data_IF_852538758097
#
_entry.id   IF_852538758097
#
_cell.length_a   1.000
_cell.length_b   1.000
_cell.length_c   1.000
_cell.angle_alpha   90.00
_cell.angle_beta   90.00
_cell.angle_gamma   90.00
#
_symmetry.space_group_name_H-M   'P 1'
#
loop_
_entity.id
_entity.type
_entity.pdbx_description
1 polymer ?
#
# COMPACT_ATOMS: atom_id res chain seq x y z
N UNK A 1 3.83 10.00 74.46
CA UNK A 1 3.90 9.02 73.85
C UNK A 1 2.66 9.17 72.81
N UNK A 2 2.09 8.81 71.62
CA UNK A 2 2.67 9.29 70.46
C UNK A 2 2.64 9.84 69.03
N UNK A 3 3.56 10.33 68.55
CA UNK A 3 2.92 11.39 67.65
C UNK A 3 2.79 10.38 66.80
N UNK A 4 1.67 10.44 66.17
CA UNK A 4 0.48 9.82 64.56
C UNK A 4 0.87 10.48 63.76
N UNK A 5 1.78 9.71 62.95
CA UNK A 5 2.60 10.40 61.77
C UNK A 5 1.71 10.15 60.51
N UNK A 6 1.35 11.30 60.20
CA UNK A 6 0.34 11.58 59.16
C UNK A 6 1.09 11.38 57.81
N UNK A 7 2.41 11.44 57.81
CA UNK A 7 3.73 12.00 56.98
C UNK A 7 3.23 10.17 56.14
N UNK A 8 2.66 9.19 56.60
CA UNK A 8 3.51 7.83 56.15
C UNK A 8 1.66 7.20 55.44
N UNK A 9 0.71 8.03 55.66
CA UNK A 9 -0.73 7.73 55.13
C UNK A 9 -0.89 8.42 53.69
N UNK A 10 -0.38 10.06 53.72
CA UNK A 10 -0.53 10.46 52.48
C UNK A 10 0.54 9.69 51.33
N UNK A 11 1.95 9.04 51.64
CA UNK A 11 2.98 8.90 50.50
C UNK A 11 2.15 6.94 50.25
N UNK A 12 1.55 6.27 51.05
CA UNK A 12 0.41 4.85 50.60
C UNK A 12 -0.43 5.38 49.57
N UNK A 13 -0.99 6.48 49.82
CA UNK A 13 -2.06 7.16 48.41
C UNK A 13 -1.73 7.30 47.44
N UNK A 14 -0.56 7.67 47.28
CA UNK A 14 -0.20 8.58 46.52
C UNK A 14 0.82 7.19 45.60
N UNK A 15 1.66 5.78 46.07
CA UNK A 15 1.70 5.32 45.64
C UNK A 15 0.56 3.87 44.70
N UNK A 16 -0.44 4.33 45.25
CA UNK A 16 -1.34 3.54 45.19
C UNK A 16 -2.05 3.97 43.66
N UNK A 17 -2.54 5.09 43.99
CA UNK A 17 -3.10 6.00 42.73
C UNK A 17 -1.64 5.71 41.38
N UNK A 18 -0.71 5.96 41.42
CA UNK A 18 0.29 5.85 40.85
C UNK A 18 0.26 4.52 39.99
N UNK A 19 0.06 3.33 40.44
CA UNK A 19 0.12 2.06 40.39
C UNK A 19 -1.28 1.46 39.15
N UNK A 20 -2.15 2.52 38.80
CA UNK A 20 -3.14 2.67 38.20
C UNK A 20 -3.41 3.60 37.08
N UNK A 21 -2.49 3.69 36.51
CA UNK A 21 -2.26 4.47 35.53
C UNK A 21 -1.67 4.18 34.40
N UNK A 22 -1.12 2.60 34.82
CA UNK A 22 -1.15 1.25 33.65
C UNK A 22 -2.24 0.93 33.35
N UNK A 23 -3.54 1.36 32.68
CA UNK A 23 -4.64 0.89 32.29
C UNK A 23 -3.93 0.76 31.10
N UNK A 24 -3.80 -0.59 30.75
CA UNK A 24 -3.75 -1.94 29.63
C UNK A 24 -4.33 -0.94 28.53
N UNK A 25 -3.73 -0.59 27.44
CA UNK A 25 -4.27 -0.06 26.10
C UNK A 25 -4.48 -1.51 26.04
N UNK A 26 -6.18 -1.56 25.82
CA UNK A 26 -7.15 -2.79 25.39
C UNK A 26 -7.44 -2.37 24.11
N UNK A 27 -6.08 -2.98 23.22
CA UNK A 27 -5.90 -3.14 21.89
C UNK A 27 -7.23 -4.24 21.82
N UNK A 28 -8.38 -3.70 20.60
CA UNK A 28 -9.17 -4.68 20.51
C UNK A 28 -9.15 -5.08 19.72
N UNK A 29 -8.50 -6.67 19.98
CA UNK A 29 -7.90 -7.61 19.03
C UNK A 29 -9.20 -7.93 18.65
N UNK A 30 -9.12 -9.10 16.92
CA UNK A 30 -9.95 -9.93 17.28
C UNK A 30 -10.29 -11.01 18.06
N UNK A 31 -11.38 -12.28 18.18
CA UNK A 31 -11.70 -13.23 19.52
C UNK A 31 -10.22 -13.91 19.30
N UNK A 32 -8.90 -13.46 18.28
CA UNK A 32 -7.88 -14.50 18.49
C UNK A 32 -6.83 -13.83 18.61
N UNK A 33 -6.52 -12.32 18.82
CA UNK A 33 -5.74 -11.67 19.65
C UNK A 33 -5.27 -10.85 18.37
N UNK A 34 -5.44 -10.85 16.90
CA UNK A 34 -4.70 -10.21 15.66
C UNK A 34 -5.45 -8.87 15.44
N UNK A 35 -4.58 -7.91 14.94
CA UNK A 35 -5.17 -6.53 14.63
C UNK A 35 -6.12 -6.48 13.24
N UNK A 36 -7.03 -5.78 12.98
CA UNK A 36 -8.08 -5.91 12.47
C UNK A 36 -7.96 -4.68 11.25
N UNK A 37 -7.63 -4.97 10.14
CA UNK A 37 -7.31 -3.94 9.09
C UNK A 37 -8.22 -4.47 7.67
N UNK A 38 -9.09 -3.02 7.65
CA UNK A 38 -10.17 -2.63 6.52
C UNK A 38 -9.14 -1.88 5.17
N UNK A 39 -9.64 -2.35 4.03
CA UNK A 39 -9.51 -1.82 3.17
C UNK A 39 -10.82 -1.31 2.46
N UNK A 40 -10.44 -0.20 2.22
CA UNK A 40 -12.27 0.97 1.43
C UNK A 40 -12.17 0.36 -0.23
N UNK A 41 -12.90 -0.19 -0.49
CA UNK A 41 -13.48 -0.59 -1.82
C UNK A 41 -14.78 0.28 -2.20
N UNK A 42 -14.63 0.80 -2.42
CA UNK A 42 -16.23 1.64 -2.84
C UNK A 42 -15.56 2.42 -4.37
N UNK A 43 -16.89 3.04 -4.79
CA UNK A 43 -16.77 3.60 -6.19
C UNK A 43 -15.54 4.68 -6.11
N UNK A 44 -14.84 5.04 -7.09
CA UNK A 44 -13.32 5.71 -7.17
C UNK A 44 -11.62 5.21 -6.81
N UNK A 45 -12.38 3.94 -5.83
CA UNK A 45 -10.73 3.30 -5.75
C UNK A 45 -10.99 2.38 -6.79
N UNK A 46 -9.25 1.85 -7.60
CA UNK A 46 -8.85 0.91 -8.75
C UNK A 46 -8.82 -0.29 -7.79
N UNK A 47 -9.50 -1.46 -8.18
CA UNK A 47 -9.94 -2.51 -8.18
C UNK A 47 -8.55 -2.96 -8.05
N UNK A 48 -7.53 -3.03 -8.84
CA UNK A 48 -6.43 -3.48 -8.88
C UNK A 48 -5.35 -3.01 -7.53
N UNK A 49 -5.52 -1.59 -7.02
CA UNK A 49 -4.85 -1.07 -5.62
C UNK A 49 -5.45 -2.00 -4.66
N UNK A 50 -6.95 -2.27 -4.62
CA UNK A 50 -7.95 -2.67 -3.30
C UNK A 50 -7.37 -4.39 -3.66
N UNK A 51 -7.40 -4.44 -4.64
CA UNK A 51 -6.96 -6.08 -4.32
C UNK A 51 -4.87 -6.29 -3.88
N UNK A 52 -4.65 -5.78 -3.95
CA UNK A 52 -2.97 -5.44 -3.85
C UNK A 52 -2.73 -4.87 -2.53
N UNK A 53 -3.30 -3.87 -1.63
CA UNK A 53 -3.94 -3.62 -0.57
C UNK A 53 -4.11 -4.64 0.23
N UNK A 54 -5.15 -5.30 -0.39
CA UNK A 54 -5.47 -6.54 0.71
C UNK A 54 -4.43 -7.75 1.07
N UNK A 55 -4.24 -8.02 -0.45
CA UNK A 55 -2.88 -9.15 -0.44
C UNK A 55 -1.92 -8.62 0.84
N UNK A 56 -1.07 -7.63 0.58
CA UNK A 56 -0.41 -6.51 1.27
C UNK A 56 -0.34 -7.07 3.06
N UNK A 57 -1.54 -7.09 3.15
CA UNK A 57 -1.89 -7.21 4.48
C UNK A 57 -1.55 -8.78 5.08
N UNK A 58 -2.32 -9.58 3.81
CA UNK A 58 -1.96 -10.88 4.42
C UNK A 58 -0.68 -11.39 4.55
N UNK A 59 0.32 -11.06 4.22
CA UNK A 59 1.62 -11.10 4.42
C UNK A 59 1.71 -10.98 5.76
N UNK A 60 1.47 -10.16 6.96
CA UNK A 60 1.75 -9.73 8.53
C UNK A 60 0.67 -10.94 9.20
N UNK A 61 1.32 -12.20 9.87
CA UNK A 61 0.16 -12.96 10.52
C UNK A 61 -0.65 -12.42 11.58
N UNK A 62 -0.57 -11.18 12.21
CA UNK A 62 -0.77 -11.09 13.22
C UNK A 62 -2.05 -9.88 12.80
N UNK A 63 -2.56 -9.16 10.87
CA UNK A 63 -2.92 -8.94 11.00
C UNK A 63 -4.64 -9.86 10.24
N UNK A 64 -5.54 -9.30 10.26
CA UNK A 64 -6.48 -9.85 9.64
C UNK A 64 -7.08 -8.40 8.64
N UNK A 65 -7.72 -8.91 7.66
CA UNK A 65 -8.16 -8.12 6.38
C UNK A 65 -9.30 -8.23 5.47
N UNK A 66 -9.90 -7.33 6.01
CA UNK A 66 -10.91 -7.79 5.29
C UNK A 66 -11.52 -5.88 4.43
N UNK A 67 -12.33 -6.09 3.29
CA UNK A 67 -12.63 -5.12 1.99
C UNK A 67 -13.80 -4.62 3.26
N UNK A 68 -14.21 -3.29 3.20
CA UNK A 68 -15.42 -2.36 3.14
C UNK A 68 -16.29 -0.94 2.73
N UNK A 69 -17.64 -1.23 2.40
CA UNK A 69 -17.44 0.32 1.76
C UNK A 69 -18.18 1.33 2.51
N UNK A 70 -18.97 1.96 2.09
CA UNK A 70 -19.74 3.25 1.98
C UNK A 70 -20.64 2.92 3.08
N UNK A 71 -21.79 1.89 2.54
CA UNK A 71 -22.46 1.17 3.42
C UNK A 71 -22.32 0.94 4.94
N UNK A 72 -20.92 -0.30 4.74
CA UNK A 72 -20.56 -0.37 6.00
C UNK A 72 -20.59 0.63 7.30
N UNK A 73 -19.48 1.81 6.74
CA UNK A 73 -19.08 2.86 7.44
C UNK A 73 -20.73 2.94 8.31
N UNK A 74 -21.51 3.29 7.33
CA UNK A 74 -22.97 3.97 7.86
C UNK A 74 -23.32 3.24 9.03
N UNK A 75 -23.19 1.81 8.75
CA UNK A 75 -23.29 0.60 9.31
C UNK A 75 -22.80 0.42 10.63
N UNK A 76 -21.47 0.80 10.98
CA UNK A 76 -20.45 1.38 12.26
C UNK A 76 -19.45 -0.23 11.82
N UNK A 77 -19.55 -0.02 10.77
CA UNK A 77 -18.22 -1.03 10.86
C UNK A 77 -16.36 -0.69 11.51
N UNK A 78 -16.21 0.62 11.44
CA UNK A 78 -15.10 1.26 11.97
C UNK A 78 -14.80 0.47 13.47
N UNK A 79 -16.17 0.44 14.25
CA UNK A 79 -15.94 -0.26 15.35
C UNK A 79 -15.35 -1.31 15.35
N UNK A 80 -15.05 -2.27 14.13
CA UNK A 80 -14.95 -3.89 14.52
C UNK A 80 -12.89 -3.68 13.60
N UNK A 81 -12.88 -2.62 13.52
CA UNK A 81 -11.17 -2.18 12.67
C UNK A 81 -10.61 -1.83 13.78
N UNK A 82 -8.85 -1.87 13.51
CA UNK A 82 -8.49 -0.98 14.23
C UNK A 82 -7.31 -0.03 13.20
N UNK A 83 -7.34 -0.27 11.77
CA UNK A 83 -6.86 0.40 11.35
C UNK A 83 -7.50 0.28 9.83
N UNK A 84 -7.63 1.49 8.93
CA UNK A 84 -8.09 0.98 7.79
C UNK A 84 -6.97 1.81 6.65
N UNK A 85 -7.07 1.31 5.30
CA UNK A 85 -6.35 1.60 4.08
C UNK A 85 -7.35 2.65 3.44
N UNK A 86 -6.94 4.17 2.83
CA UNK A 86 -7.88 4.28 1.69
C UNK A 86 -6.91 4.19 0.28
N UNK A 87 -7.09 3.21 -0.56
CA UNK A 87 -5.88 2.79 -1.72
C UNK A 87 -5.79 3.98 -2.70
N UNK A 88 -5.02 3.42 -3.68
CA UNK A 88 -5.47 4.52 -4.81
C UNK A 88 -6.38 4.03 -5.92
N UNK A 89 -7.07 5.51 -6.21
CA UNK A 89 -7.90 5.11 -7.24
C UNK A 89 -7.83 6.57 -8.17
N UNK A 90 -9.62 7.02 -7.98
CA UNK A 90 -9.77 8.57 -8.24
C UNK A 90 -9.81 9.34 -6.85
N UNK A 91 -8.80 10.37 -6.27
CA UNK A 91 -9.27 10.66 -4.77
C UNK A 91 -10.57 11.46 -4.46
N UNK A 92 -10.92 12.24 -5.47
CA UNK A 92 -11.69 13.37 -5.03
C UNK A 92 -13.48 12.11 -5.52
N UNK A 93 -13.28 11.41 -6.24
CA UNK A 93 -14.05 10.24 -6.88
C UNK A 93 -14.60 9.38 -4.93
N UNK A 94 -13.19 9.39 -4.67
CA UNK A 94 -13.18 8.35 -3.42
C UNK A 94 -14.49 9.31 -2.64
N UNK A 95 -13.10 10.32 -2.16
CA UNK A 95 -13.91 11.46 -1.36
C UNK A 95 -15.44 11.69 -1.55
N UNK A 96 -15.95 11.64 -2.56
CA UNK A 96 -17.63 11.97 -3.29
C UNK A 96 -18.40 10.66 -2.60
N UNK A 97 -17.93 9.58 -3.10
CA UNK A 97 -18.48 8.39 -3.01
C UNK A 97 -18.45 8.26 -1.53
N UNK A 98 -17.72 8.50 -0.82
CA UNK A 98 -17.29 8.05 0.63
C UNK A 98 -18.69 8.81 1.32
N UNK A 99 -18.93 10.09 0.99
CA UNK A 99 -19.30 11.21 1.53
C UNK A 99 -19.48 12.04 2.85
N UNK A 100 -20.17 13.32 2.77
CA UNK A 100 -19.27 14.11 4.20
C UNK A 100 -19.49 13.04 5.56
N UNK A 101 -20.90 12.33 5.68
CA UNK A 101 -21.22 12.05 7.49
C UNK A 101 -20.38 10.81 7.19
N UNK A 102 -19.95 10.31 6.51
CA UNK A 102 -18.66 8.69 6.79
C UNK A 102 -17.29 9.27 6.86
N UNK A 103 -17.05 10.74 6.50
CA UNK A 103 -15.79 11.29 6.39
C UNK A 103 -15.34 11.49 7.88
N UNK A 104 -16.33 12.62 8.21
CA UNK A 104 -16.78 12.74 9.71
C UNK A 104 -16.32 11.65 10.85
N UNK A 105 -17.18 10.07 10.36
CA UNK A 105 -16.96 8.77 11.10
C UNK A 105 -15.22 8.46 11.11
N UNK A 106 -14.71 8.55 9.88
CA UNK A 106 -13.34 8.27 9.58
C UNK A 106 -12.46 9.37 10.48
N UNK A 107 -12.78 10.46 10.58
CA UNK A 107 -11.78 11.47 11.17
C UNK A 107 -12.30 10.84 12.60
N UNK A 108 -13.19 10.78 13.43
CA UNK A 108 -13.36 10.25 14.54
C UNK A 108 -12.85 8.99 15.16
N UNK A 109 -12.84 8.16 14.19
CA UNK A 109 -11.98 6.62 14.23
C UNK A 109 -10.95 6.68 14.53
N UNK A 110 -9.89 8.11 13.72
CA UNK A 110 -8.52 8.33 13.77
C UNK A 110 -8.34 9.03 14.83
N UNK A 111 -9.25 9.73 15.48
CA UNK A 111 -8.54 10.84 16.55
C UNK A 111 -9.39 10.08 17.60
N UNK A 112 -10.16 8.86 17.99
CA UNK A 112 -9.99 8.07 19.04
C UNK A 112 -9.00 7.21 19.21
N UNK A 113 -7.66 7.09 18.22
CA UNK A 113 -6.58 5.98 18.68
C UNK A 113 -5.91 5.44 17.42
N UNK A 114 -6.88 5.30 16.66
CA UNK A 114 -6.51 4.41 15.25
C UNK A 114 -5.89 4.56 14.18
N UNK A 115 -5.52 3.59 13.68
CA UNK A 115 -4.50 3.76 12.58
C UNK A 115 -5.26 4.28 10.90
N UNK A 116 -4.95 5.05 10.20
CA UNK A 116 -4.65 5.25 8.88
C UNK A 116 -3.98 5.18 7.82
N UNK A 117 -3.87 4.37 6.17
CA UNK A 117 -3.12 4.77 5.45
C UNK A 117 -3.72 5.01 4.33
N UNK A 118 -3.41 6.07 3.39
CA UNK A 118 -3.55 6.68 2.31
C UNK A 118 -2.59 6.27 1.48
N UNK A 119 -3.04 5.82 0.29
CA UNK A 119 -2.28 5.31 -0.87
C UNK A 119 -2.28 5.90 -1.77
N UNK A 120 -1.71 6.54 -2.78
CA UNK A 120 -1.80 7.48 -4.27
C UNK A 120 -3.06 8.10 -4.21
N UNK A 121 -4.12 7.82 -4.37
CA UNK A 121 -5.26 8.97 -4.31
C UNK A 121 -5.37 9.35 -2.79
N UNK A 122 -5.65 8.09 -2.05
CA UNK A 122 -6.06 7.85 -0.71
C UNK A 122 -5.19 8.96 0.18
N UNK A 123 -3.93 9.29 -0.32
CA UNK A 123 -3.05 10.16 -0.15
C UNK A 123 -3.12 11.58 -0.41
N UNK A 124 -3.98 11.46 -1.83
CA UNK A 124 -4.21 12.88 -2.20
C UNK A 124 -5.24 13.25 -1.31
N UNK A 125 -6.70 12.41 -0.81
CA UNK A 125 -7.44 12.78 -0.53
C UNK A 125 -7.28 13.09 1.67
N UNK A 126 -6.50 12.62 1.75
CA UNK A 126 -5.90 12.97 3.66
C UNK A 126 -4.86 14.39 3.46
N UNK A 127 -4.58 14.91 2.41
CA UNK A 127 -3.79 16.51 2.17
C UNK A 127 -5.06 17.18 2.43
N UNK A 128 -4.40 18.70 2.84
CA UNK A 128 -5.09 19.99 2.28
C UNK A 128 -4.68 20.57 0.87
N UNK A 129 -5.25 20.34 -0.15
CA UNK A 129 -4.93 20.62 -1.45
C UNK A 129 -6.02 21.73 -1.86
N UNK A 130 -5.69 22.95 -2.12
CA UNK A 130 -6.85 24.06 -2.79
C UNK A 130 -7.48 23.23 -3.74
N UNK A 131 -8.55 23.39 -4.02
CA UNK A 131 -9.63 23.07 -4.79
C UNK A 131 -9.43 21.61 -4.98
N UNK A 132 -9.27 20.87 -4.34
CA UNK A 132 -9.19 19.37 -3.94
C UNK A 132 -9.95 18.75 -3.19
N UNK A 133 -10.77 17.43 -3.09
CA UNK A 133 -11.58 17.52 -2.54
C UNK A 133 -10.78 16.65 -0.90
N UNK A 134 -10.79 17.12 0.09
CA UNK A 134 -9.56 16.84 1.26
C UNK A 134 -10.44 16.54 2.49
N UNK A 135 -10.17 15.33 3.29
CA UNK A 135 -10.16 15.14 4.93
C UNK A 135 -9.28 15.93 5.07
N UNK A 136 -8.13 16.92 5.19
CA UNK A 136 -7.13 17.70 5.82
C UNK A 136 -7.04 17.00 6.88
N UNK A 137 -6.32 15.60 7.21
CA UNK A 137 -5.98 15.16 8.25
C UNK A 137 -4.44 14.54 7.74
N UNK A 138 -3.78 15.16 6.72
CA UNK A 138 -2.38 14.92 6.97
C UNK A 138 -1.85 16.64 7.20
N UNK A 139 -0.76 17.14 7.02
CA UNK A 139 0.00 18.44 6.64
C UNK A 139 0.34 18.67 5.57
N UNK A 140 0.39 18.14 4.74
CA UNK A 140 0.82 18.36 3.40
C UNK A 140 -0.32 18.99 2.65
N UNK A 141 -0.02 19.62 1.25
CA UNK A 141 -0.54 19.89 0.32
C UNK A 141 -0.05 19.01 -1.13
N UNK A 142 -0.70 18.83 -2.29
CA UNK A 142 -0.38 18.58 -3.36
C UNK A 142 -0.48 19.93 -3.92
N UNK A 143 1.13 20.03 -5.18
CA UNK A 143 0.80 20.89 -5.67
C UNK A 143 0.93 20.36 -7.36
N UNK A 144 1.14 21.13 -8.30
CA UNK A 144 1.25 20.42 -9.81
C UNK A 144 -0.05 19.63 -9.76
N UNK A 145 -1.26 19.96 -9.68
CA UNK A 145 -2.24 19.16 -10.08
C UNK A 145 -3.19 19.04 -11.04
N UNK A 146 -2.58 20.12 -12.09
CA UNK A 146 -2.86 20.19 -13.36
C UNK A 146 -2.31 19.36 -14.53
N UNK A 147 -1.08 18.76 -14.31
CA UNK A 147 -0.69 17.97 -14.72
C UNK A 147 -0.26 16.53 -13.82
N UNK A 148 -1.60 16.12 -13.25
CA UNK A 148 -1.42 14.42 -12.20
C UNK A 148 -0.93 13.58 -13.18
N UNK A 149 -1.89 13.81 -15.02
CA UNK A 149 -1.07 12.66 -15.61
C UNK A 149 0.34 12.68 -16.09
N UNK A 150 1.35 13.15 -15.03
CA UNK A 150 2.36 12.90 -14.98
C UNK A 150 3.35 12.22 -15.59
N UNK A 151 3.11 10.65 -15.45
CA UNK A 151 3.73 9.39 -15.74
C UNK A 151 3.69 8.38 -15.15
N UNK A 152 3.90 7.27 -14.92
CA UNK A 152 4.29 6.05 -14.04
C UNK A 152 5.36 5.24 -14.10
N UNK A 153 5.82 4.53 -13.40
CA UNK A 153 6.86 3.28 -13.59
C UNK A 153 7.69 2.94 -12.50
N UNK A 154 8.64 2.40 -12.55
CA UNK A 154 9.52 2.05 -11.18
C UNK A 154 10.14 3.13 -10.77
N UNK A 155 10.23 4.25 -9.80
CA UNK A 155 10.54 5.12 -9.02
C UNK A 155 11.39 4.84 -8.23
N UNK A 156 12.81 5.83 -7.74
CA UNK A 156 13.42 5.59 -7.01
C UNK A 156 13.38 6.70 -5.72
N UNK A 157 13.23 6.09 -4.60
CA UNK A 157 13.20 7.13 -3.19
C UNK A 157 14.35 6.80 -2.17
N UNK A 158 15.02 7.89 -1.52
CA UNK A 158 15.57 7.47 -0.05
C UNK A 158 14.75 7.84 0.84
N UNK A 159 15.24 7.01 2.13
CA UNK A 159 15.20 7.30 3.11
C UNK A 159 15.59 8.58 4.06
N UNK A 160 15.09 8.73 4.85
CA UNK A 160 15.08 9.91 5.77
C UNK A 160 15.87 9.12 7.31
N UNK A 161 16.67 9.16 7.88
CA UNK A 161 16.70 8.86 9.07
C UNK A 161 15.62 8.03 9.76
N UNK A 162 14.72 9.25 10.00
CA UNK A 162 13.69 8.04 10.79
C UNK A 162 12.86 7.47 9.88
N UNK A 163 12.68 7.45 8.45
CA UNK A 163 12.62 6.16 7.75
C UNK A 163 13.39 5.12 7.78
N UNK A 164 14.72 5.05 8.13
CA UNK A 164 15.79 4.16 7.99
C UNK A 164 15.22 3.53 9.57
N UNK A 165 14.60 4.47 10.55
CA UNK A 165 14.07 3.45 11.81
C UNK A 165 13.02 2.27 11.53
N UNK A 166 12.56 2.82 10.99
CA UNK A 166 11.10 2.14 10.53
C UNK A 166 11.12 1.08 9.22
N UNK A 167 11.91 1.41 8.79
CA UNK A 167 12.42 0.89 7.10
C UNK A 167 13.83 0.09 7.42
N UNK A 168 14.07 -0.82 8.15
CA UNK A 168 15.92 -1.08 8.60
C UNK A 168 15.83 -1.91 7.34
N UNK A 169 15.37 -2.84 6.75
CA UNK A 169 15.28 -3.58 5.24
C UNK A 169 15.95 -2.98 4.37
N UNK A 170 15.53 -1.21 4.20
CA UNK A 170 16.35 -0.62 3.48
C UNK A 170 16.90 0.43 3.92
N UNK A 171 17.58 0.59 4.72
CA UNK A 171 18.58 1.27 5.88
C UNK A 171 20.16 1.69 5.31
N UNK A 172 20.47 0.71 4.73
CA UNK A 172 21.87 0.60 4.09
C UNK A 172 21.68 1.30 2.81
N UNK A 173 20.63 1.22 1.95
CA UNK A 173 20.32 1.63 0.48
C UNK A 173 20.36 2.70 0.44
N UNK A 174 20.98 3.12 -0.67
CA UNK A 174 21.59 4.80 -0.92
C UNK A 174 20.32 5.27 -1.66
N UNK A 175 18.96 4.19 -2.65
CA UNK A 175 18.30 4.13 -3.23
C UNK A 175 17.09 2.86 -3.35
N UNK A 176 15.77 3.22 -3.00
CA UNK A 176 15.10 1.94 -3.44
C UNK A 176 14.34 2.66 -4.37
N UNK A 177 13.19 1.66 -4.44
CA UNK A 177 12.73 1.16 -5.53
C UNK A 177 11.27 0.60 -5.76
N UNK A 178 10.30 1.49 -6.23
CA UNK A 178 8.85 1.67 -5.77
C UNK A 178 7.73 2.07 -7.05
N UNK A 179 7.05 0.84 -7.03
CA UNK A 179 5.96 1.62 -8.80
C UNK A 179 5.72 3.00 -8.25
N UNK A 180 5.70 4.26 -8.84
CA UNK A 180 4.54 5.37 -8.78
C UNK A 180 3.75 5.45 -9.98
N UNK A 181 2.45 6.06 -9.93
CA UNK A 181 1.61 6.30 -10.40
C UNK A 181 0.72 7.27 -10.36
N UNK A 182 1.38 8.80 -10.71
CA UNK A 182 0.90 9.53 -10.89
C UNK A 182 0.72 10.39 -9.10
N UNK A 183 0.59 9.88 -8.36
CA UNK A 183 0.81 9.84 -7.06
C UNK A 183 0.96 11.57 -6.53
N UNK A 184 0.99 12.21 -5.08
CA UNK A 184 0.48 13.83 -4.69
C UNK A 184 2.45 14.21 -4.36
N UNK A 185 2.55 15.37 -5.57
CA UNK A 185 3.30 16.14 -4.98
C UNK A 185 3.06 16.71 -3.29
N UNK A 186 3.92 16.20 -2.82
CA UNK A 186 3.79 16.96 -1.66
C UNK A 186 4.31 18.24 -1.07
N UNK A 187 3.90 19.02 -0.95
CA UNK A 187 4.45 20.16 0.29
C UNK A 187 3.85 20.53 1.05
N UNK A 188 4.39 21.15 2.45
CA UNK A 188 3.90 21.70 3.47
C UNK A 188 2.31 22.41 3.17
N UNK A 189 1.12 22.46 3.76
CA UNK A 189 -0.12 22.81 3.72
C UNK A 189 0.17 24.36 4.41
N UNK A 190 -0.11 25.30 3.46
CA UNK A 190 0.22 26.74 4.40
C UNK A 190 -1.02 26.98 5.40
N UNK A 191 -2.36 26.12 4.89
CA UNK A 191 -3.32 26.48 5.88
C UNK A 191 -4.21 25.72 7.15
N UNK A 192 -3.27 24.17 7.40
CA UNK A 192 -3.32 23.73 8.10
C UNK A 192 -1.38 22.96 8.98
N UNK A 193 -1.80 23.46 10.06
CA UNK A 193 -0.59 23.14 11.44
C UNK A 193 -0.51 21.81 11.60
N UNK A 194 -0.88 20.97 11.26
CA UNK A 194 -0.51 19.88 11.49
C UNK A 194 0.90 19.44 11.22
N UNK A 195 1.29 19.27 11.91
CA UNK A 195 2.92 18.14 11.94
C UNK A 195 2.74 17.01 11.38
N UNK A 196 4.18 16.84 10.34
CA UNK A 196 4.27 15.80 9.63
C UNK A 196 5.58 15.42 9.55
N UNK A 197 6.48 13.95 9.84
CA UNK A 197 7.46 13.72 9.49
C UNK A 197 7.52 13.06 8.23
N UNK A 198 8.87 13.64 7.64
CA UNK A 198 9.14 12.60 6.41
C UNK A 198 10.01 11.85 6.56
N UNK A 199 9.48 10.24 5.82
CA UNK A 199 10.25 9.34 6.36
C UNK A 199 10.78 8.65 4.95
N UNK A 200 10.34 9.58 3.87
CA UNK A 200 11.10 8.90 2.54
C UNK A 200 11.13 10.55 1.63
N UNK A 201 12.15 9.96 0.74
CA UNK A 201 12.05 11.36 -0.14
C UNK A 201 11.82 10.84 -1.84
N UNK A 202 11.52 11.22 -2.61
CA UNK A 202 11.09 11.21 -4.13
C UNK A 202 12.34 11.66 -4.83
N UNK A 203 12.97 10.76 -5.31
CA UNK A 203 14.61 10.64 -6.24
C UNK A 203 14.35 11.36 -7.10
N UNK A 204 13.11 10.50 -8.15
CA UNK A 204 12.51 10.61 -9.76
C UNK A 204 12.13 11.52 -10.23
N UNK A 205 12.35 12.51 -10.83
CA UNK A 205 11.77 13.49 -12.04
C UNK A 205 10.85 12.79 -12.97
N UNK A 206 9.41 12.14 -12.09
CA UNK A 206 8.75 12.10 -13.33
C UNK A 206 8.08 13.00 -14.13
N UNK A 207 7.77 12.69 -15.30
CA UNK A 207 7.54 13.78 -16.42
C UNK A 207 7.23 13.25 -18.28
N UNK A 208 7.35 11.77 -18.02
CA UNK A 208 6.96 11.43 -19.43
C UNK A 208 5.90 11.26 -20.06
N UNK A 209 4.69 12.03 -19.05
CA UNK A 209 2.93 12.54 -19.58
C UNK A 209 3.00 13.69 -19.40
N UNK A 210 1.45 14.20 -19.65
CA UNK A 210 0.67 15.07 -19.01
C UNK A 210 1.35 16.45 -19.11
N UNK A 211 2.43 16.78 -19.74
CA UNK A 211 3.59 17.66 -20.31
C UNK A 211 4.01 18.37 -19.10
N UNK A 212 4.05 17.83 -17.38
CA UNK A 212 4.61 17.91 -16.10
C UNK A 212 6.03 18.91 -16.59
N UNK A 213 6.24 19.49 -15.76
CA UNK A 213 7.47 20.58 -15.66
C UNK A 213 8.40 19.64 -14.93
N UNK A 214 9.92 20.17 -15.95
CA UNK A 214 10.95 18.90 -15.10
C UNK A 214 11.04 19.59 -13.66
N UNK A 215 12.17 19.01 -13.00
CA UNK A 215 12.56 18.78 -11.35
C UNK A 215 10.67 19.28 -10.74
N UNK A 216 9.75 18.20 -11.05
CA UNK A 216 8.58 18.87 -10.51
C UNK A 216 8.35 17.71 -9.32
N UNK A 217 8.87 16.45 -9.27
CA UNK A 217 8.60 15.26 -8.34
C UNK A 217 9.74 15.28 -7.37
N UNK A 218 10.84 15.48 -7.83
CA UNK A 218 12.54 15.51 -7.17
C UNK A 218 12.52 15.73 -5.84
N UNK A 219 13.18 15.53 -5.25
CA UNK A 219 13.45 16.09 -3.57
C UNK A 219 11.97 16.50 -2.57
N UNK A 220 11.01 15.48 -3.42
CA UNK A 220 9.60 15.85 -2.63
C UNK A 220 9.25 14.77 -1.66
N UNK A 221 8.56 14.51 -0.45
CA UNK A 221 8.11 13.72 0.36
C UNK A 221 7.44 12.92 -0.20
N UNK A 222 8.44 11.76 -0.32
CA UNK A 222 7.65 10.26 -0.64
C UNK A 222 6.57 9.23 0.22
N UNK A 223 7.47 9.39 1.35
CA UNK A 223 6.26 8.94 2.25
C UNK A 223 5.60 9.46 3.37
N UNK A 224 4.86 10.18 3.86
CA UNK A 224 4.52 11.51 5.27
C UNK A 224 3.60 11.06 6.65
N UNK A 225 4.29 10.84 7.74
CA UNK A 225 3.24 10.31 9.13
C UNK A 225 3.23 11.14 9.87
N UNK A 226 1.98 11.45 10.42
CA UNK A 226 1.77 12.24 11.43
C UNK A 226 0.45 11.99 12.38
N UNK A 227 0.63 12.58 13.77
CA UNK A 227 -0.46 12.20 14.64
C UNK A 227 -1.97 12.88 13.90
N UNK A 228 -3.08 12.62 14.70
CA UNK A 228 -4.13 13.71 14.49
C UNK A 228 -4.78 12.78 15.29
N UNK A 229 -5.32 14.02 16.85
CA UNK A 229 -5.88 13.63 18.11
C UNK A 229 -4.94 12.20 18.74
N UNK A 230 -5.55 11.23 19.09
CA UNK A 230 -4.87 10.32 19.49
C UNK A 230 -4.42 9.06 18.76
N UNK A 231 -4.87 9.05 17.31
CA UNK A 231 -4.37 7.93 16.39
C UNK A 231 -3.12 8.74 15.41
N UNK A 232 -3.23 7.79 14.00
CA UNK A 232 -2.09 8.19 13.39
C UNK A 232 -1.99 7.96 11.93
N UNK A 233 -2.13 8.84 11.15
CA UNK A 233 -1.91 8.68 9.74
C UNK A 233 -0.52 8.53 8.40
N UNK A 234 -0.53 7.90 8.00
CA UNK A 234 0.08 7.60 7.24
C UNK A 234 0.04 8.11 5.70
N UNK A 235 0.87 8.22 4.77
CA UNK A 235 0.26 8.79 3.60
C UNK A 235 1.71 8.01 2.80
N UNK A 236 1.39 7.47 1.49
CA UNK A 236 2.66 6.90 0.43
C UNK A 236 2.13 7.68 -0.59
N UNK A 237 2.65 7.90 -1.53
CA UNK A 237 2.42 8.27 -2.90
C UNK A 237 2.70 7.53 -3.78
N UNK A 238 3.65 6.49 -3.69
CA UNK A 238 3.39 5.28 -4.58
C UNK A 238 2.61 4.30 -4.17
N UNK A 239 3.17 2.82 -4.91
CA UNK A 239 2.52 1.79 -4.89
C UNK A 239 3.53 1.07 -4.07
N UNK A 240 3.68 0.51 -3.57
CA UNK A 240 4.45 -0.58 -2.13
C UNK A 240 3.79 -1.92 -2.53
N UNK A 241 2.60 -1.95 -2.42
CA UNK A 241 1.52 -3.20 -2.22
C UNK A 241 1.24 -3.37 -4.08
N UNK A 242 2.03 -2.36 -5.09
CA UNK A 242 1.99 -3.22 -6.07
C UNK A 242 3.52 -3.39 -6.76
N UNK A 243 4.06 -3.55 -5.66
CA UNK A 243 5.83 -3.42 -6.16
C UNK A 243 6.30 -4.79 -6.01
N UNK A 244 6.47 -6.18 -6.86
CA UNK A 244 7.51 -7.02 -5.94
C UNK A 244 8.56 -6.76 -5.37
N UNK A 245 8.48 -7.20 -4.19
CA UNK A 245 9.34 -7.56 -3.06
C UNK A 245 9.25 -6.66 -1.84
N UNK A 246 8.23 -5.45 -2.39
CA UNK A 246 8.19 -4.45 -1.63
C UNK A 246 6.88 -4.44 -0.67
N UNK A 247 5.94 -5.36 -1.06
CA UNK A 247 4.17 -5.44 -0.69
C UNK A 247 3.89 -5.65 0.86
N UNK A 248 5.49 -5.97 1.61
CA UNK A 248 5.71 -5.27 3.14
C UNK A 248 5.95 -4.55 3.82
N UNK A 249 5.78 -3.54 3.12
CA UNK A 249 6.09 -2.28 3.28
C UNK A 249 4.23 -1.73 3.99
N UNK A 250 3.80 -1.91 3.18
CA UNK A 250 2.16 -1.66 3.75
C UNK A 250 1.56 -2.19 5.05
N UNK A 251 1.94 -3.60 5.27
CA UNK A 251 1.46 -3.71 7.17
C UNK A 251 2.87 -3.24 7.75
N UNK A 252 3.83 -2.69 7.11
CA UNK A 252 4.76 -2.13 8.16
C UNK A 252 3.92 -0.51 8.57
N UNK A 253 3.79 0.13 7.25
CA UNK A 253 2.98 1.31 7.57
C UNK A 253 1.76 1.19 8.50
N UNK A 254 0.87 -0.11 8.47
CA UNK A 254 -0.16 0.23 9.52
C UNK A 254 0.06 -0.42 10.77
N UNK A 255 1.36 -0.83 11.43
CA UNK A 255 2.37 -1.46 12.39
C UNK A 255 2.33 -0.23 12.82
N UNK A 256 2.81 0.84 11.98
CA UNK A 256 3.74 1.87 12.81
C UNK A 256 2.03 2.88 12.93
N UNK A 257 1.47 3.07 12.11
CA UNK A 257 0.03 3.77 12.71
C UNK A 257 -0.69 3.37 14.00
N UNK A 258 -0.86 2.19 14.44
CA UNK A 258 -1.37 1.09 15.85
C UNK A 258 -0.29 1.48 16.66
N UNK A 259 0.92 1.81 16.46
CA UNK A 259 1.95 1.80 17.57
C UNK A 259 2.70 0.42 18.03
N UNK A 260 2.26 -0.62 16.53
CA UNK A 260 3.11 -1.99 17.00
C UNK A 260 4.33 -2.36 16.89
N UNK A 261 5.04 -3.27 17.52
CA UNK A 261 6.72 -3.40 16.92
C UNK A 261 6.82 -3.78 15.99
N UNK A 262 8.23 -3.31 15.42
CA UNK A 262 8.46 -3.84 14.15
C UNK A 262 8.82 -4.89 14.07
N UNK A 263 8.25 -5.82 12.76
CA UNK A 263 8.00 -7.05 12.57
C UNK A 263 8.99 -7.37 11.46
N UNK A 264 10.16 -8.11 11.61
CA UNK A 264 11.14 -8.87 10.40
C UNK A 264 9.72 -10.02 9.60
N UNK A 265 9.79 -10.19 7.91
CA UNK A 265 9.28 -10.75 7.19
C UNK A 265 10.06 -11.74 6.19
N UNK A 266 9.50 -12.97 5.94
CA UNK A 266 10.27 -13.85 5.51
C UNK A 266 11.12 -13.49 4.29
N UNK A 267 12.49 -13.89 4.01
CA UNK A 267 13.26 -13.18 3.03
C UNK A 267 12.70 -13.51 1.14
N UNK A 268 11.49 -14.48 1.16
CA UNK A 268 10.98 -13.95 -0.14
C UNK A 268 10.03 -13.18 0.11
N UNK A 269 9.63 -12.37 0.80
CA UNK A 269 8.59 -10.99 1.19
C UNK A 269 9.34 -9.59 0.61
N UNK A 270 10.60 -10.05 1.42
CA UNK A 270 11.39 -9.05 1.15
C UNK A 270 12.17 -8.75 0.03
N UNK A 271 12.52 -8.45 -0.84
CA UNK A 271 13.36 -8.15 -1.92
C UNK A 271 13.66 -7.22 -2.54
N UNK A 272 14.13 -5.95 -1.65
CA UNK A 272 14.55 -4.89 -2.52
C UNK A 272 15.70 -4.85 -3.69
N UNK A 273 15.91 -5.61 -3.73
CA UNK A 273 17.14 -6.25 -4.94
C UNK A 273 16.66 -6.25 -6.05
N UNK A 274 15.29 -6.49 -6.15
CA UNK A 274 14.68 -6.88 -8.16
C UNK A 274 14.81 -5.34 -8.58
N UNK A 275 14.89 -4.50 -7.83
CA UNK A 275 15.14 -3.12 -8.76
C UNK A 275 16.04 -2.44 -8.43
N UNK A 276 17.05 -1.95 -8.88
CA UNK A 276 18.23 -1.05 -8.60
C UNK A 276 18.75 -0.18 -10.30
N UNK A 277 17.19 0.23 -10.70
CA UNK A 277 17.10 1.28 -11.29
C UNK A 277 16.15 1.88 -11.67
N UNK A 278 16.08 2.75 -12.05
CA UNK A 278 14.39 3.32 -12.60
C UNK A 278 14.12 2.89 -13.91
N UNK A 279 12.62 2.80 -13.91
CA UNK A 279 11.69 2.55 -15.07
C UNK A 279 10.80 3.33 -15.32
N UNK A 280 11.27 4.03 -16.38
CA UNK A 280 9.60 4.99 -16.59
C UNK A 280 9.08 5.06 -17.64
N UNK A 281 7.81 4.79 -18.17
CA UNK A 281 6.88 4.21 -18.85
C UNK A 281 7.43 5.89 -19.71
N UNK A 282 7.32 5.74 -21.23
CA UNK A 282 7.42 6.65 -21.90
C UNK A 282 5.98 6.44 -23.18
N UNK A 283 5.51 7.94 -23.56
CA UNK A 283 4.24 7.51 -24.53
C UNK A 283 4.56 6.52 -25.36
N UNK A 284 5.82 5.97 -26.00
CA UNK A 284 6.07 5.35 -26.65
C UNK A 284 5.80 3.83 -26.08
N UNK A 285 6.38 3.64 -25.04
CA UNK A 285 6.20 2.40 -24.26
C UNK A 285 4.33 2.37 -23.78
N UNK A 286 3.57 2.89 -23.51
CA UNK A 286 2.25 2.81 -23.32
C UNK A 286 1.41 2.42 -24.39
N UNK A 287 2.27 3.33 -25.59
CA UNK A 287 1.14 2.25 -26.96
C UNK A 287 1.51 1.08 -27.54
N UNK A 288 2.75 0.76 -27.16
CA UNK A 288 3.15 -0.67 -27.09
C UNK A 288 2.22 -1.46 -25.87
N UNK A 289 2.37 -0.86 -24.77
CA UNK A 289 1.75 -2.13 -23.54
C UNK A 289 0.34 -2.18 -23.87
N UNK A 290 -0.09 -0.83 -24.20
CA UNK A 290 -1.51 -1.06 -25.41
C UNK A 290 -1.53 -1.75 -26.70
N UNK A 291 -0.86 -1.98 -27.25
CA UNK A 291 -0.83 -3.12 -28.40
C UNK A 291 -0.63 -4.32 -27.87
N UNK A 292 -0.32 -5.14 -26.78
CA UNK A 292 -0.48 -6.00 -26.37
C UNK A 292 -1.63 -6.59 -26.14
N UNK A 293 -2.65 -5.87 -25.88
CA UNK A 293 -4.20 -6.35 -25.55
C UNK A 293 -4.42 -7.18 -26.86
N UNK A 294 -4.24 -6.92 -27.68
CA UNK A 294 -4.32 -7.46 -28.87
C UNK A 294 -3.44 -8.96 -29.21
N UNK A 295 -2.49 -8.71 -29.06
CA UNK A 295 -1.54 -9.89 -29.12
C UNK A 295 -1.59 -10.79 -28.09
N UNK A 296 -2.38 -10.38 -26.82
CA UNK A 296 -3.33 -11.42 -26.12
C UNK A 296 -4.33 -12.24 -26.95
N UNK A 297 -5.05 -11.23 -27.33
CA UNK A 297 -6.60 -11.81 -28.15
C UNK A 297 -6.18 -13.05 -29.08
N UNK A 298 -5.07 -12.56 -30.24
CA UNK A 298 -5.05 -13.17 -31.72
C UNK A 298 -3.34 -13.23 -31.80
N UNK A 299 -2.46 -13.58 -31.33
CA UNK A 299 -1.31 -13.52 -31.49
C UNK A 299 -0.81 -15.09 -31.24
N UNK A 300 0.63 -15.16 -31.72
CA UNK A 300 0.82 -16.73 -31.66
C UNK A 300 1.57 -17.04 -30.34
N UNK A 301 1.79 -17.94 -29.82
CA UNK A 301 2.16 -18.25 -28.26
C UNK A 301 3.40 -17.65 -27.97
N UNK A 302 4.73 -17.49 -29.35
CA UNK A 302 5.53 -17.05 -29.19
C UNK A 302 5.77 -15.57 -29.01
N UNK A 303 4.77 -14.91 -29.22
CA UNK A 303 4.11 -13.40 -29.61
C UNK A 303 3.32 -12.87 -27.88
N UNK A 304 2.34 -13.90 -27.74
CA UNK A 304 2.19 -13.62 -26.21
C UNK A 304 3.35 -13.89 -25.41
N UNK A 305 4.70 -14.70 -25.21
CA UNK A 305 5.24 -14.87 -24.65
C UNK A 305 5.95 -13.85 -24.26
N UNK A 306 6.79 -13.66 -25.59
CA UNK A 306 7.40 -12.00 -25.46
C UNK A 306 6.81 -10.85 -24.78
N UNK A 307 5.40 -10.85 -24.96
CA UNK A 307 4.81 -9.37 -24.70
C UNK A 307 4.50 -10.07 -22.79
N UNK A 308 4.01 -11.07 -22.37
CA UNK A 308 4.67 -11.30 -20.94
C UNK A 308 6.11 -10.72 -20.57
N UNK A 309 7.16 -10.91 -21.35
CA UNK A 309 8.51 -10.83 -21.43
C UNK A 309 8.80 -9.10 -21.16
N UNK A 310 8.31 -8.36 -21.82
CA UNK A 310 8.28 -7.37 -21.75
C UNK A 310 7.62 -6.28 -21.03
N UNK A 311 6.41 -6.43 -20.94
CA UNK A 311 5.28 -6.12 -19.73
C UNK A 311 6.09 -6.34 -18.20
N UNK A 312 7.00 -7.66 -18.27
CA UNK A 312 7.19 -7.77 -16.94
C UNK A 312 8.83 -6.79 -16.66
N UNK A 313 9.51 -6.78 -17.66
CA UNK A 313 10.64 -5.75 -17.66
C UNK A 313 9.78 -4.23 -17.51
N UNK A 314 9.02 -3.78 -18.11
CA UNK A 314 8.64 -2.49 -17.74
C UNK A 314 7.85 -2.56 -16.31
N UNK A 315 7.71 -3.06 -15.93
CA UNK A 315 6.34 -3.43 -15.05
C UNK A 315 5.26 -2.57 -15.35
N UNK A 316 4.72 -3.17 -16.34
CA UNK A 316 3.51 -2.36 -16.80
C UNK A 316 2.53 -2.37 -15.90
N UNK A 317 1.45 -1.59 -15.98
CA UNK A 317 0.30 -1.52 -14.96
C UNK A 317 -0.34 -2.19 -15.10
N UNK A 318 -1.36 -2.47 -16.71
CA UNK A 318 -2.07 -2.83 -17.33
C UNK A 318 -2.03 -4.37 -16.92
N UNK A 319 -0.30 -5.18 -17.62
CA UNK A 319 -0.27 -6.40 -17.45
C UNK A 319 -1.36 -7.20 -16.76
N UNK A 320 -1.92 -6.72 -15.25
CA UNK A 320 -1.86 -6.97 -13.88
C UNK A 320 -3.59 -7.62 -14.29
N UNK A 321 -4.36 -7.37 -15.73
CA UNK A 321 -6.04 -7.47 -15.50
C UNK A 321 -5.81 -8.77 -16.64
N UNK A 322 -4.31 -8.75 -16.86
CA UNK A 322 -4.44 -9.49 -18.54
C UNK A 322 -4.07 -11.08 -18.31
N UNK A 323 -3.07 -11.21 -17.39
CA UNK A 323 -2.39 -12.19 -17.33
C UNK A 323 -3.58 -13.32 -17.19
N UNK A 324 -4.37 -13.23 -16.13
CA UNK A 324 -5.22 -13.70 -15.71
C UNK A 324 -5.72 -15.03 -16.62
N UNK A 325 -6.04 -14.60 -17.80
CA UNK A 325 -6.61 -15.14 -18.91
C UNK A 325 -5.51 -16.22 -19.36
N UNK A 326 -4.36 -15.42 -19.36
CA UNK A 326 -3.47 -16.42 -19.59
C UNK A 326 -2.93 -17.20 -19.45
N UNK A 327 -3.37 -17.97 -18.19
CA UNK A 327 -3.37 -18.78 -16.94
C UNK A 327 -4.07 -20.12 -17.95
N UNK A 328 -5.07 -19.93 -18.61
CA UNK A 328 -5.73 -20.97 -19.42
C UNK A 328 -5.68 -21.07 -20.94
N UNK A 329 -4.78 -20.43 -21.53
CA UNK A 329 -4.49 -20.20 -22.48
C UNK A 329 -4.30 -21.93 -23.84
N UNK A 330 -4.50 -22.07 -24.62
CA UNK A 330 -4.46 -23.40 -25.45
C UNK A 330 -3.29 -23.73 -25.64
N UNK A 331 -2.06 -23.06 -25.46
CA UNK A 331 -0.48 -23.09 -25.54
C UNK A 331 -0.19 -23.55 -23.89
N UNK A 332 0.20 -24.51 -23.90
CA UNK A 332 1.23 -24.97 -22.39
C UNK A 332 2.54 -23.96 -22.07
N UNK A 333 3.22 -23.50 -23.23
CA UNK A 333 4.09 -22.46 -22.75
C UNK A 333 3.76 -21.22 -22.31
N UNK A 334 2.45 -20.52 -23.11
CA UNK A 334 1.78 -19.41 -22.35
C UNK A 334 1.30 -19.64 -21.01
N UNK A 335 0.51 -20.69 -21.16
CA UNK A 335 0.36 -21.29 -19.28
C UNK A 335 1.23 -21.01 -18.19
N UNK A 336 2.38 -21.94 -18.69
CA UNK A 336 3.91 -21.77 -17.80
C UNK A 336 4.19 -20.63 -17.72
N UNK A 337 4.13 -19.56 -18.91
CA UNK A 337 4.62 -17.90 -18.53
C UNK A 337 3.94 -17.42 -17.97
N UNK A 338 2.74 -17.47 -18.41
CA UNK A 338 1.95 -16.78 -17.33
C UNK A 338 1.87 -16.71 -16.11
N UNK A 339 1.89 -18.29 -15.73
CA UNK A 339 1.77 -18.43 -14.01
C UNK A 339 3.55 -18.25 -13.69
N UNK A 340 4.48 -17.97 -14.61
CA UNK A 340 5.92 -17.52 -13.74
C UNK A 340 5.70 -16.29 -13.69
N UNK A 341 5.30 -15.43 -14.24
CA UNK A 341 4.56 -13.58 -14.86
C UNK A 341 3.78 -13.45 -13.03
N UNK A 342 2.73 -13.92 -12.97
CA UNK A 342 2.31 -14.17 -11.36
C UNK A 342 3.07 -14.14 -9.94
N UNK A 343 4.03 -15.12 -9.90
CA UNK A 343 4.80 -15.25 -9.19
C UNK A 343 5.95 -14.41 -9.20
N UNK A 344 6.25 -14.18 -10.07
CA UNK A 344 7.52 -13.28 -10.29
C UNK A 344 7.14 -12.10 -9.54
N UNK A 345 6.32 -11.68 -10.28
CA UNK A 345 5.50 -10.34 -9.92
C UNK A 345 4.71 -9.74 -8.25
N UNK A 346 4.81 -11.13 -7.84
CA UNK A 346 3.60 -11.08 -6.21
C UNK A 346 2.24 -10.92 -6.41
N UNK A 347 1.49 -11.39 -7.21
CA UNK A 347 0.17 -11.10 -7.49
C UNK A 347 -0.47 -12.42 -6.84
N UNK A 348 -0.25 -12.03 -5.65
CA UNK A 348 -1.28 -13.43 -4.86
C UNK A 348 -2.87 -13.32 -5.09
N UNK A 349 -3.44 -11.91 -5.65
CA UNK A 349 -4.70 -11.29 -6.19
C UNK A 349 -4.99 -13.18 -7.04
N UNK A 350 -4.12 -13.46 -7.55
CA UNK A 350 -4.55 -15.27 -8.16
C UNK A 350 -4.13 -16.01 -7.95
N UNK A 351 -3.18 -16.09 -6.99
CA UNK A 351 -3.06 -17.27 -6.06
C UNK A 351 -4.38 -18.52 -6.40
N UNK A 352 -6.07 -18.20 -6.45
CA UNK A 352 -6.23 -19.04 -6.80
C UNK A 352 -5.98 -19.63 -7.96
N UNK A 353 -6.44 -18.79 -9.07
CA UNK A 353 -6.32 -18.81 -10.48
C UNK A 353 -4.77 -19.61 -10.86
N UNK A 354 -3.69 -19.42 -10.22
CA UNK A 354 -2.62 -20.41 -10.37
C UNK A 354 -3.08 -21.76 -10.01
N UNK A 355 -3.70 -21.62 -9.00
CA UNK A 355 -4.31 -23.33 -7.85
C UNK A 355 -4.93 -24.16 -9.13
N UNK A 356 -6.58 -23.35 -9.97
CA UNK A 356 -7.22 -24.25 -10.76
C UNK A 356 -5.98 -24.19 -12.09
N UNK A 357 -5.76 -23.38 -12.55
CA UNK A 357 -4.33 -23.83 -13.67
C UNK A 357 -3.62 -25.26 -13.06
N UNK A 358 -3.08 -25.01 -11.95
CA UNK A 358 -2.36 -26.51 -11.66
C UNK A 358 -3.31 -27.76 -11.66
N UNK A 359 -4.09 -27.58 -10.98
CA UNK A 359 -5.40 -29.04 -10.76
C UNK A 359 -5.76 -29.32 -12.01
N UNK A 360 -6.04 -28.48 -12.69
CA UNK A 360 -6.60 -28.76 -14.19
C UNK A 360 -5.98 -28.85 -15.36
N UNK A 361 -4.26 -28.79 -15.19
CA UNK A 361 -3.50 -28.80 -16.57
C UNK A 361 -3.18 -30.60 -16.11
N UNK A 362 -3.43 -30.60 -17.29
CA UNK A 362 -2.82 -32.89 -17.75
C UNK A 362 -1.92 -33.27 -18.17
N UNK A 363 -1.11 -32.43 -18.87
CA UNK A 363 0.37 -32.86 -19.28
C UNK A 363 1.22 -32.72 -17.82
N UNK A 364 2.25 -33.28 -17.26
CA UNK A 364 2.94 -33.75 -16.30
C UNK A 364 4.42 -32.87 -16.59
N UNK A 365 4.73 -32.21 -17.57
CA UNK A 365 5.40 -31.63 -17.70
C UNK A 365 5.22 -30.12 -17.38
N UNK A 366 4.28 -29.42 -17.70
CA UNK A 366 3.46 -28.30 -17.97
C UNK A 366 3.09 -28.02 -16.49
N UNK A 367 2.52 -29.28 -15.81
CA UNK A 367 1.87 -29.21 -14.54
C UNK A 367 2.94 -29.14 -13.43
N UNK A 368 4.18 -29.90 -13.38
CA UNK A 368 5.29 -29.52 -12.56
C UNK A 368 5.78 -28.38 -13.08
N UNK A 369 6.13 -27.29 -13.91
CA UNK A 369 6.30 -25.98 -13.79
C UNK A 369 5.36 -24.98 -13.61
N UNK A 370 4.28 -25.46 -13.70
CA UNK A 370 2.97 -24.11 -12.91
C UNK A 370 3.21 -24.54 -11.30
N UNK A 371 2.99 -26.12 -10.93
CA UNK A 371 3.74 -25.85 -9.40
C UNK A 371 4.71 -25.05 -8.81
N UNK A 372 5.86 -25.17 -9.90
CA UNK A 372 6.84 -24.33 -9.21
C UNK A 372 6.82 -22.75 -9.08
N UNK A 373 5.66 -22.21 -9.96
CA UNK A 373 5.30 -20.81 -9.65
C UNK A 373 3.91 -20.75 -8.29
N UNK A 374 3.25 -21.58 -8.30
CA UNK A 374 2.71 -21.90 -7.31
C UNK A 374 2.90 -22.09 -5.88
N UNK A 375 4.19 -22.62 -5.75
CA UNK A 375 4.78 -22.89 -4.84
C UNK A 375 4.81 -21.86 -4.14
N UNK A 376 5.80 -20.88 -5.28
CA UNK A 376 6.59 -19.51 -5.31
C UNK A 376 5.71 -18.68 -4.12
N UNK A 377 4.69 -18.67 -5.16
CA UNK A 377 3.55 -17.65 -4.62
C UNK A 377 3.03 -18.13 -3.47
N UNK A 378 2.44 -19.27 -2.35
CA UNK A 378 2.14 -19.65 -1.61
C UNK A 378 3.42 -19.20 -0.34
N UNK A 379 4.63 -19.25 -1.01
CA UNK A 379 5.70 -19.20 0.15
C UNK A 379 5.66 -17.60 0.93
N UNK A 380 4.90 -16.37 -0.11
CA UNK A 380 4.66 -14.79 0.47
C UNK A 380 3.68 -14.72 1.63
N UNK A 381 2.96 -16.29 1.75
CA UNK A 381 1.96 -16.20 2.71
C UNK A 381 2.64 -16.57 3.95
N UNK A 382 1.80 -15.80 5.37
CA UNK A 382 2.54 -16.96 6.75
C UNK A 382 3.17 -18.15 7.12
#
# INVERSE_FOLDING_TARGET
MKNFNLHNLLKKCILTLLCLSMGVALYATDKNGKTRVGVFDGHGGSQTCIWEAVAAIQIDPDMTVRTFTTADIANGVLKQLDAIIIPGGGGSTEYLNIGTENLKRIRAFIESGKGVVGICAGSYMFSDTPDYACMRINGAKAIDIEHDNRGHGIAKFSLTEEGKKLFPELAARPLSYVLYYEGPVFVKSDNIKIPYQTLAIMESDVHEEGDAPTNMTNNKPFFIANELGKGRVFSSIAHPEATPGMLWLIPRMVRWTLKMPIKAYKNRVVRPDIYNKEILMTKADLKKEHDFFNTFLYGTPAEKIAALDWLQSVRSWDAKRWVQGLLFDDSPLVRIRAAKFIAETDYLTYLKDVEAAYNSEKDPKTKAEIKKSLDNLKALLP
#
